data_IF_807188589875
#
_entry.id   IF_807188589875
#
_cell.length_a   1.000
_cell.length_b   1.000
_cell.length_c   1.000
_cell.angle_alpha   90.00
_cell.angle_beta   90.00
_cell.angle_gamma   90.00
#
_symmetry.space_group_name_H-M   'P 1'
#
loop_
_entity.id
_entity.type
_entity.pdbx_description
1 polymer ?
#
# COMPACT_ATOMS: atom_id res chain seq x y z
N UNK A 1 20.57 -2.29 -36.55
CA UNK A 1 20.99 -0.72 -35.94
C UNK A 1 19.88 -0.67 -35.43
N UNK A 2 20.09 -0.29 -34.06
CA UNK A 2 19.10 -0.25 -33.07
C UNK A 2 18.68 0.99 -32.92
N UNK A 3 17.43 0.80 -32.72
CA UNK A 3 15.90 1.85 -33.04
C UNK A 3 15.65 2.99 -31.53
N UNK A 4 16.71 3.50 -31.19
CA UNK A 4 16.38 4.24 -29.80
C UNK A 4 15.63 5.20 -29.99
N UNK A 5 14.39 4.97 -29.74
CA UNK A 5 12.82 5.45 -29.33
C UNK A 5 12.85 6.70 -28.24
N UNK A 6 13.46 7.42 -28.14
CA UNK A 6 13.48 8.40 -26.88
C UNK A 6 12.47 9.59 -27.53
N UNK A 7 11.29 9.38 -26.74
CA UNK A 7 10.16 10.49 -27.06
C UNK A 7 10.27 11.54 -25.52
N UNK A 8 11.38 12.43 -25.89
CA UNK A 8 11.34 13.38 -24.44
C UNK A 8 10.35 14.45 -25.40
N UNK A 9 8.66 14.66 -24.44
CA UNK A 9 8.10 15.57 -25.11
C UNK A 9 8.29 16.55 -23.49
N UNK A 10 8.94 17.70 -23.53
CA UNK A 10 8.92 18.85 -22.64
C UNK A 10 8.00 19.97 -23.20
N UNK A 11 6.64 20.07 -22.99
CA UNK A 11 5.99 21.23 -22.89
C UNK A 11 6.25 22.47 -21.80
N UNK A 12 6.80 23.29 -22.55
CA UNK A 12 7.01 24.94 -22.16
C UNK A 12 6.16 25.41 -22.32
N UNK A 13 5.42 25.70 -20.98
CA UNK A 13 4.32 27.12 -20.78
C UNK A 13 5.21 28.23 -20.51
N UNK A 14 4.84 29.27 -21.13
CA UNK A 14 5.53 30.85 -21.35
C UNK A 14 5.04 31.34 -20.06
N UNK A 15 5.85 31.11 -18.76
CA UNK A 15 5.49 31.96 -17.75
C UNK A 15 6.76 32.53 -17.05
N UNK A 16 7.18 33.58 -16.90
CA UNK A 16 8.37 34.17 -16.68
C UNK A 16 8.77 34.20 -14.84
N UNK A 17 8.90 32.72 -15.13
CA UNK A 17 9.81 31.95 -13.59
C UNK A 17 10.41 31.00 -14.16
N UNK A 18 11.76 31.12 -14.13
CA UNK A 18 12.54 30.21 -14.37
C UNK A 18 12.24 28.45 -13.79
N UNK A 19 11.42 28.03 -14.52
CA UNK A 19 10.89 26.56 -14.36
C UNK A 19 11.96 25.49 -14.52
N UNK A 20 12.25 25.07 -13.42
CA UNK A 20 13.57 24.24 -13.22
C UNK A 20 13.25 22.85 -12.95
N UNK A 21 12.72 21.97 -13.87
CA UNK A 21 12.23 21.03 -14.05
C UNK A 21 13.25 20.05 -14.12
N UNK A 22 13.69 19.11 -14.10
CA UNK A 22 14.11 18.18 -14.52
C UNK A 22 13.80 16.28 -14.74
N UNK A 23 13.69 16.15 -16.10
CA UNK A 23 13.46 14.80 -16.49
C UNK A 23 14.85 13.82 -16.94
N UNK A 24 15.30 13.09 -16.39
CA UNK A 24 16.01 11.85 -16.25
C UNK A 24 15.53 11.00 -16.78
N UNK A 25 15.71 10.19 -18.05
CA UNK A 25 15.61 8.83 -18.42
C UNK A 25 16.38 7.98 -19.07
N UNK A 26 16.86 6.79 -18.41
CA UNK A 26 18.02 6.08 -18.84
C UNK A 26 16.86 4.59 -19.31
N UNK A 27 17.48 4.48 -20.33
CA UNK A 27 17.18 3.00 -21.30
C UNK A 27 18.36 2.15 -21.27
N UNK A 28 18.26 0.62 -20.65
CA UNK A 28 19.77 -0.35 -21.32
C UNK A 28 18.65 -1.59 -21.20
N UNK A 29 18.86 -2.10 -22.76
CA UNK A 29 18.19 -3.19 -22.68
C UNK A 29 17.17 -3.06 -24.28
N UNK A 30 16.67 -4.10 -24.87
CA UNK A 30 15.73 -3.47 -25.98
C UNK A 30 14.31 -3.66 -25.32
N UNK A 31 13.47 -3.00 -26.08
CA UNK A 31 11.71 -2.38 -26.54
C UNK A 31 11.23 -1.79 -24.76
N UNK A 32 12.22 -0.99 -24.34
CA UNK A 32 12.18 -0.32 -23.17
C UNK A 32 11.52 0.94 -23.11
N UNK A 33 10.20 1.34 -23.09
CA UNK A 33 9.43 2.79 -22.81
C UNK A 33 9.77 3.87 -21.40
N UNK A 34 9.92 4.72 -21.59
CA UNK A 34 9.86 5.96 -20.50
C UNK A 34 8.53 7.02 -21.33
N UNK A 35 8.11 7.78 -20.15
CA UNK A 35 7.35 8.98 -20.49
C UNK A 35 7.80 9.63 -19.39
N UNK A 36 7.68 10.86 -19.49
CA UNK A 36 7.58 11.58 -18.17
C UNK A 36 7.26 13.11 -18.98
N UNK A 37 5.95 13.51 -17.65
CA UNK A 37 5.20 14.92 -18.41
C UNK A 37 5.43 16.02 -17.07
N UNK A 38 5.98 16.74 -16.99
CA UNK A 38 6.19 17.93 -16.20
C UNK A 38 5.38 19.22 -15.94
N UNK A 39 4.81 19.84 -15.53
CA UNK A 39 3.71 21.14 -15.63
C UNK A 39 4.26 21.71 -14.19
N UNK A 40 4.82 22.61 -14.34
CA UNK A 40 4.95 23.89 -13.23
C UNK A 40 7.01 24.17 -12.72
N UNK A 41 6.97 24.06 -11.41
CA UNK A 41 8.39 24.40 -11.61
C UNK A 41 9.03 23.33 -10.56
N UNK A 42 10.39 23.21 -10.65
CA UNK A 42 11.44 22.75 -9.70
C UNK A 42 10.99 21.21 -9.69
N UNK A 43 10.29 20.57 -10.54
CA UNK A 43 9.74 19.53 -10.34
C UNK A 43 10.75 18.14 -11.05
N UNK A 44 11.03 17.02 -10.03
CA UNK A 44 11.86 16.13 -10.53
C UNK A 44 11.37 14.41 -10.81
N UNK A 45 11.81 14.47 -12.24
CA UNK A 45 11.24 12.96 -12.94
C UNK A 45 12.41 12.08 -12.92
N UNK A 46 12.65 10.91 -12.48
CA UNK A 46 13.64 10.14 -12.69
C UNK A 46 12.96 8.51 -13.47
N UNK A 47 13.30 8.04 -14.68
CA UNK A 47 13.01 6.80 -14.67
C UNK A 47 14.55 6.19 -15.29
N UNK A 48 14.39 5.00 -14.78
CA UNK A 48 15.81 4.33 -14.98
C UNK A 48 14.85 3.03 -15.27
N UNK A 49 15.58 1.88 -16.55
CA UNK A 49 15.10 1.01 -17.13
C UNK A 49 16.21 0.33 -17.20
N UNK A 50 16.50 -0.93 -16.73
CA UNK A 50 17.60 -2.18 -16.98
C UNK A 50 16.65 -3.59 -17.63
N UNK A 51 17.62 -4.04 -18.53
CA UNK A 51 16.77 -5.16 -18.97
C UNK A 51 15.79 -4.59 -20.51
N UNK A 52 15.22 -6.22 -21.16
CA UNK A 52 13.86 -6.03 -22.14
C UNK A 52 12.64 -5.75 -21.51
N UNK A 53 12.11 -4.93 -22.81
CA UNK A 53 10.52 -4.70 -22.43
C UNK A 53 10.49 -3.71 -21.26
N UNK A 54 10.98 -3.23 -20.25
CA UNK A 54 10.67 -2.41 -19.43
C UNK A 54 9.23 -1.20 -19.63
N UNK A 55 8.46 -1.22 -19.10
CA UNK A 55 7.52 -0.17 -19.46
C UNK A 55 6.84 1.28 -18.56
N UNK A 56 7.94 2.33 -18.08
CA UNK A 56 6.90 3.07 -17.41
C UNK A 56 6.17 3.93 -18.52
N UNK A 57 4.84 3.29 -19.28
CA UNK A 57 3.89 3.58 -19.72
C UNK A 57 2.61 2.26 -19.13
N UNK A 58 1.10 3.46 -18.68
CA UNK A 58 0.24 2.78 -18.19
C UNK A 58 -0.76 3.26 -18.98
N UNK A 59 -0.89 2.60 -19.99
CA UNK A 59 -2.87 2.76 -20.70
C UNK A 59 -3.76 1.52 -20.14
N UNK A 60 -3.54 0.86 -19.32
CA UNK A 60 -4.22 -0.38 -18.83
C UNK A 60 -5.51 0.04 -17.69
N UNK A 61 -6.61 -0.23 -18.69
CA UNK A 61 -7.60 0.14 -18.14
C UNK A 61 -8.69 -0.74 -17.15
N UNK A 62 -7.73 -1.99 -16.29
CA UNK A 62 -8.16 -2.74 -15.76
C UNK A 62 -8.37 -2.42 -14.23
N UNK A 63 -7.71 -1.12 -13.82
CA UNK A 63 -7.46 -0.60 -12.92
C UNK A 63 -8.46 0.05 -12.23
N UNK A 64 -9.66 0.70 -13.52
CA UNK A 64 -10.85 1.80 -13.25
C UNK A 64 -12.09 0.83 -12.83
N UNK A 65 -11.83 0.20 -12.27
CA UNK A 65 -13.03 -0.51 -11.19
C UNK A 65 -12.89 -0.51 -9.65
N UNK A 66 -11.96 -0.21 -9.14
CA UNK A 66 -11.70 -0.33 -7.64
C UNK A 66 -11.33 1.40 -7.27
N UNK A 67 -10.68 2.03 -8.26
CA UNK A 67 -10.47 3.43 -8.12
C UNK A 67 -11.40 4.39 -8.67
N UNK A 68 -12.34 4.10 -9.61
CA UNK A 68 -13.35 5.16 -10.12
C UNK A 68 -12.45 5.78 -11.21
N UNK A 69 -13.19 6.32 -12.20
CA UNK A 69 -12.75 6.90 -13.44
C UNK A 69 -11.24 8.43 -13.50
N UNK A 70 -10.42 8.32 -12.50
CA UNK A 70 -10.24 9.25 -12.05
C UNK A 70 -8.48 9.05 -12.12
N UNK A 71 -7.90 7.73 -12.47
CA UNK A 71 -6.73 7.24 -13.27
C UNK A 71 -6.73 6.89 -14.50
N UNK A 72 -7.45 7.49 -15.32
CA UNK A 72 -7.13 8.16 -16.72
C UNK A 72 -5.98 9.05 -17.05
N UNK A 73 -5.18 8.04 -17.79
CA UNK A 73 -3.53 8.61 -18.52
C UNK A 73 -2.34 8.79 -17.52
N UNK A 74 -1.79 8.45 -16.38
CA UNK A 74 -0.48 8.76 -15.71
C UNK A 74 -0.27 7.92 -16.52
N UNK A 75 0.73 8.10 -17.52
CA UNK A 75 2.02 7.15 -18.31
C UNK A 75 3.41 7.72 -17.83
N UNK A 76 3.78 6.62 -17.40
CA UNK A 76 5.21 6.88 -16.74
C UNK A 76 5.21 7.70 -15.25
N UNK A 77 5.92 9.19 -15.52
CA UNK A 77 6.14 10.11 -14.45
C UNK A 77 5.31 11.21 -14.74
N UNK A 78 4.18 11.29 -14.94
CA UNK A 78 3.30 13.13 -14.54
C UNK A 78 3.23 13.75 -13.55
N UNK A 79 3.70 14.99 -13.31
CA UNK A 79 3.99 15.75 -12.38
C UNK A 79 3.14 17.49 -12.56
N UNK A 80 2.29 17.58 -11.87
CA UNK A 80 1.44 18.98 -12.16
C UNK A 80 1.43 19.90 -10.85
N UNK A 81 2.20 21.03 -10.64
CA UNK A 81 2.73 21.57 -9.30
C UNK A 81 4.28 21.55 -9.25
N UNK A 82 4.45 22.39 -8.30
CA UNK A 82 5.90 22.66 -7.62
C UNK A 82 6.91 21.67 -7.01
N UNK A 83 8.14 21.62 -7.26
CA UNK A 83 8.86 20.65 -5.84
C UNK A 83 8.05 19.22 -6.18
N UNK A 84 7.75 18.85 -6.81
CA UNK A 84 7.38 17.27 -7.13
C UNK A 84 8.20 16.13 -7.06
N UNK A 85 8.85 15.09 -6.82
CA UNK A 85 9.60 14.03 -7.29
C UNK A 85 9.04 12.62 -7.70
N UNK A 86 9.64 12.62 -8.75
CA UNK A 86 9.06 11.20 -8.90
C UNK A 86 10.11 10.08 -9.47
N UNK A 87 10.28 8.77 -9.23
CA UNK A 87 11.04 8.11 -9.49
C UNK A 87 10.72 6.81 -9.95
N UNK A 88 11.18 6.12 -10.86
CA UNK A 88 10.73 4.95 -11.35
C UNK A 88 12.35 3.97 -11.24
N UNK A 89 12.18 2.86 -10.98
CA UNK A 89 13.87 1.97 -11.05
C UNK A 89 12.70 0.75 -11.26
N UNK A 90 13.27 0.41 -12.69
CA UNK A 90 12.74 -0.92 -13.14
C UNK A 90 13.83 -2.10 -13.64
N UNK A 91 14.31 -3.01 -13.40
CA UNK A 91 15.69 -3.92 -13.45
C UNK A 91 15.06 -5.14 -13.38
N UNK A 92 15.11 -5.42 -14.94
CA UNK A 92 14.75 -6.84 -15.41
C UNK A 92 15.44 -7.67 -16.01
N UNK A 93 15.36 -9.20 -15.87
CA UNK A 93 15.74 -9.97 -16.67
C UNK A 93 14.84 -11.00 -17.41
N UNK A 94 14.04 -10.29 -18.58
CA UNK A 94 13.01 -10.93 -18.82
C UNK A 94 13.24 -11.58 -20.21
N UNK A 95 12.55 -12.90 -20.12
CA UNK A 95 12.42 -13.43 -21.94
C UNK A 95 11.62 -13.06 -22.68
N UNK A 96 12.33 -13.52 -23.89
CA UNK A 96 12.00 -12.24 -24.67
C UNK A 96 10.35 -12.25 -25.35
N UNK A 97 9.69 -13.61 -24.33
CA UNK A 97 7.98 -13.61 -24.81
C UNK A 97 6.92 -13.18 -24.51
N UNK A 98 7.79 -12.85 -22.45
CA UNK A 98 7.08 -12.31 -21.25
C UNK A 98 7.10 -10.31 -21.22
N UNK A 99 6.05 -10.34 -21.28
CA UNK A 99 5.40 -8.85 -20.82
C UNK A 99 6.32 -8.61 -19.70
N UNK A 100 7.39 -7.32 -19.83
CA UNK A 100 8.04 -6.95 -18.52
C UNK A 100 7.06 -6.04 -17.94
N UNK A 101 7.80 -5.72 -16.50
CA UNK A 101 7.12 -4.66 -15.33
C UNK A 101 6.73 -3.02 -15.88
N UNK A 102 5.50 -2.78 -15.25
CA UNK A 102 4.35 -1.71 -15.80
C UNK A 102 4.43 -0.89 -14.53
N UNK A 103 5.16 0.11 -14.40
CA UNK A 103 4.99 1.61 -13.56
C UNK A 103 4.63 2.72 -14.01
N UNK A 104 3.44 3.32 -12.89
CA UNK A 104 3.48 4.87 -13.31
C UNK A 104 3.80 5.53 -12.11
N UNK A 105 3.49 6.52 -12.09
CA UNK A 105 3.65 7.73 -11.06
C UNK A 105 2.47 8.95 -11.66
N UNK A 106 1.72 9.38 -11.07
CA UNK A 106 0.66 10.70 -11.48
C UNK A 106 1.11 11.58 -9.85
N UNK A 107 1.38 12.51 -9.99
CA UNK A 107 1.29 13.32 -8.39
C UNK A 107 0.91 15.00 -9.01
N UNK A 108 -0.16 15.72 -8.42
CA UNK A 108 -0.74 16.35 -8.57
C UNK A 108 -0.68 17.62 -7.36
N UNK A 109 -0.04 18.52 -7.57
CA UNK A 109 0.20 19.71 -5.86
C UNK A 109 1.63 19.73 -5.62
N UNK A 110 2.01 20.16 -4.72
CA UNK A 110 3.34 20.45 -4.19
C UNK A 110 4.08 19.48 -3.29
N UNK A 111 5.04 19.46 -3.66
CA UNK A 111 5.98 18.35 -2.47
C UNK A 111 5.71 17.38 -2.30
N UNK A 112 4.97 16.72 -3.28
CA UNK A 112 4.80 15.06 -3.44
C UNK A 112 6.16 14.13 -3.96
N UNK A 113 6.36 13.22 -3.19
CA UNK A 113 7.46 12.52 -3.73
C UNK A 113 6.72 11.08 -3.94
N UNK A 114 7.50 10.25 -4.58
CA UNK A 114 6.70 9.07 -5.17
C UNK A 114 8.40 8.09 -5.38
N UNK A 115 8.33 7.02 -5.22
CA UNK A 115 9.29 5.91 -5.84
C UNK A 115 8.66 4.66 -5.93
N UNK A 116 9.03 3.97 -7.37
CA UNK A 116 8.54 2.79 -7.31
C UNK A 116 10.00 2.15 -7.96
N UNK A 117 10.17 0.85 -7.06
CA UNK A 117 11.52 0.00 -7.64
C UNK A 117 11.20 -1.54 -7.85
N UNK A 118 11.13 -1.83 -8.46
CA UNK A 118 10.53 -3.18 -9.37
C UNK A 118 11.94 -3.51 -9.49
N UNK A 119 12.92 -4.71 -8.77
CA UNK A 119 13.51 -5.81 -9.45
C UNK A 119 13.33 -7.20 -9.44
N UNK A 120 12.25 -7.17 -10.90
CA UNK A 120 12.25 -8.90 -10.89
C UNK A 120 12.88 -9.85 -11.93
N UNK A 121 13.40 -10.35 -11.36
CA UNK A 121 14.15 -11.72 -11.84
C UNK A 121 13.23 -12.80 -12.43
N UNK A 122 12.03 -12.83 -12.60
CA UNK A 122 11.04 -13.41 -13.57
C UNK A 122 10.35 -12.95 -14.48
N UNK A 123 10.65 -14.20 -15.95
CA UNK A 123 10.16 -14.22 -17.20
C UNK A 123 8.95 -14.48 -17.55
N UNK A 124 7.91 -15.11 -16.81
CA UNK A 124 6.75 -15.52 -16.71
C UNK A 124 5.69 -14.41 -16.62
N UNK A 125 5.34 -13.32 -15.67
CA UNK A 125 4.15 -12.41 -15.09
C UNK A 125 4.81 -10.92 -15.04
N UNK A 126 3.92 -10.24 -15.24
CA UNK A 126 3.70 -8.87 -15.53
C UNK A 126 3.89 -8.62 -13.91
N UNK A 127 4.26 -7.42 -13.58
CA UNK A 127 4.33 -6.70 -12.03
C UNK A 127 3.59 -5.20 -12.65
N UNK A 128 2.90 -4.98 -11.67
CA UNK A 128 2.45 -3.75 -12.09
C UNK A 128 2.50 -2.68 -10.54
N UNK A 129 2.71 -1.99 -10.74
CA UNK A 129 3.44 -0.55 -9.26
C UNK A 129 2.48 1.16 -9.95
N UNK A 130 1.66 1.55 -9.26
CA UNK A 130 1.20 2.52 -9.26
C UNK A 130 1.27 3.20 -8.22
N UNK A 131 1.18 4.47 -8.35
CA UNK A 131 1.31 5.65 -7.02
C UNK A 131 0.44 7.04 -8.14
N UNK A 132 -0.87 7.07 -7.24
CA UNK A 132 -1.30 8.21 -7.67
C UNK A 132 -1.47 9.31 -6.21
N UNK A 133 -1.08 10.66 -6.27
CA UNK A 133 -0.94 11.72 -5.14
C UNK A 133 -1.70 12.62 -5.97
N UNK A 134 -2.40 13.14 -4.61
CA UNK A 134 -3.06 14.63 -4.72
C UNK A 134 -3.18 15.56 -3.77
N UNK A 135 -3.00 16.95 -3.81
CA UNK A 135 -2.85 18.05 -2.90
C UNK A 135 -0.96 17.36 -2.03
N UNK A 136 -0.62 18.53 -1.16
CA UNK A 136 0.70 18.82 -1.41
C UNK A 136 1.52 17.24 0.20
N UNK A 137 2.61 17.70 -0.08
CA UNK A 137 3.64 17.15 0.50
C UNK A 137 3.37 14.93 0.99
N UNK A 138 2.58 14.64 -0.14
CA UNK A 138 2.62 13.32 0.47
C UNK A 138 3.63 12.55 -0.08
N UNK A 139 3.82 11.30 0.91
CA UNK A 139 4.81 10.49 0.44
C UNK A 139 4.59 8.73 0.00
N UNK A 140 5.09 8.23 -1.11
CA UNK A 140 5.09 7.49 -1.27
C UNK A 140 6.61 6.02 -1.54
N UNK A 141 6.31 5.17 -1.36
CA UNK A 141 7.20 4.24 -2.11
C UNK A 141 6.94 2.57 -1.73
N UNK A 142 7.03 2.21 -3.30
CA UNK A 142 6.77 0.75 -3.51
C UNK A 142 7.96 -0.03 -3.63
N UNK A 143 7.88 -1.12 -3.29
CA UNK A 143 9.29 -2.23 -3.91
C UNK A 143 8.56 -3.33 -3.89
N UNK A 144 9.07 -3.88 -5.15
CA UNK A 144 8.61 -5.13 -5.78
C UNK A 144 9.95 -5.95 -6.11
N UNK A 145 10.40 -7.14 -5.04
CA UNK A 145 11.60 -7.67 -5.63
C UNK A 145 11.42 -9.00 -5.55
N UNK A 146 12.09 -9.69 -5.96
CA UNK A 146 12.30 -11.40 -6.98
C UNK A 146 10.61 -11.83 -6.93
N UNK A 147 9.89 -10.89 -7.59
CA UNK A 147 8.22 -11.28 -7.74
C UNK A 147 7.81 -11.95 -9.42
N UNK A 148 6.96 -12.61 -9.30
CA UNK A 148 6.19 -13.06 -10.03
C UNK A 148 4.67 -12.62 -9.98
N UNK A 149 3.94 -11.56 -11.27
CA UNK A 149 3.00 -11.16 -10.47
C UNK A 149 2.53 -10.25 -9.55
N UNK A 150 2.73 -9.63 -9.00
CA UNK A 150 3.19 -8.57 -7.93
C UNK A 150 2.04 -7.40 -8.75
N UNK A 151 1.09 -6.92 -7.68
CA UNK A 151 0.80 -5.82 -7.99
C UNK A 151 0.57 -4.80 -6.81
N UNK A 152 0.63 -3.55 -6.88
CA UNK A 152 0.77 -2.51 -5.46
C UNK A 152 0.47 -1.43 -6.69
N UNK A 153 -0.83 -0.65 -5.68
CA UNK A 153 -1.28 0.58 -5.91
C UNK A 153 -1.73 1.44 -4.69
N UNK A 154 -1.03 2.63 -4.77
CA UNK A 154 -0.91 3.69 -3.86
C UNK A 154 -1.52 5.10 -4.10
N UNK A 155 -2.86 5.07 -3.63
CA UNK A 155 -3.68 6.48 -3.63
C UNK A 155 -3.26 6.87 -2.47
N UNK A 156 -2.98 8.28 -2.13
CA UNK A 156 -3.29 9.39 -1.67
C UNK A 156 -4.01 10.81 -2.15
N UNK A 157 -4.72 11.10 -0.95
CA UNK A 157 -5.44 12.24 -1.40
C UNK A 157 -5.56 13.17 -0.19
N UNK A 158 -4.49 14.23 -0.14
CA UNK A 158 -3.89 15.19 1.30
C UNK A 158 -5.30 16.48 1.08
N UNK A 159 -5.31 16.57 2.11
CA UNK A 159 -6.04 17.95 2.52
C UNK A 159 -5.41 19.09 1.60
N UNK A 160 -5.78 19.70 0.83
CA UNK A 160 -5.13 21.49 0.47
C UNK A 160 -5.53 22.13 1.62
N UNK A 161 -4.95 22.23 2.54
CA UNK A 161 -5.04 23.63 3.81
C UNK A 161 -4.71 24.55 2.95
N UNK A 162 -5.19 25.82 4.09
CA UNK A 162 -4.81 27.01 3.16
C UNK A 162 -3.43 27.71 3.56
N UNK A 163 -3.02 28.14 2.42
CA UNK A 163 -1.50 28.82 2.38
C UNK A 163 -0.80 29.07 3.34
N UNK A 164 -1.27 29.03 4.30
CA UNK A 164 -0.57 29.42 5.95
C UNK A 164 -0.04 28.31 6.57
N UNK A 165 -0.48 27.56 6.06
CA UNK A 165 0.40 25.73 7.21
C UNK A 165 1.04 25.22 5.95
N UNK A 166 1.94 24.45 6.80
CA UNK A 166 3.11 23.11 6.07
C UNK A 166 2.04 22.27 5.80
N UNK A 167 0.94 22.13 4.83
CA UNK A 167 0.69 20.67 4.50
C UNK A 167 1.70 19.54 4.85
N UNK A 168 1.10 18.97 5.69
CA UNK A 168 1.43 17.31 5.56
C UNK A 168 0.73 16.02 5.63
N UNK A 169 1.58 15.51 4.21
CA UNK A 169 0.96 14.89 3.30
C UNK A 169 0.53 13.52 4.09
N UNK A 170 0.24 12.79 3.68
CA UNK A 170 0.10 10.93 4.14
C UNK A 170 1.46 10.49 3.53
N UNK A 171 1.72 9.67 3.80
CA UNK A 171 3.04 8.24 3.71
C UNK A 171 2.17 7.03 3.68
N UNK A 172 2.51 6.33 2.50
CA UNK A 172 2.70 4.98 2.37
C UNK A 172 3.50 4.35 1.48
N UNK A 173 3.71 2.87 2.40
CA UNK A 173 4.81 1.84 1.63
C UNK A 173 4.25 0.86 1.33
N UNK A 174 4.73 0.12 0.23
CA UNK A 174 3.81 -1.12 0.16
C UNK A 174 5.59 -1.90 -0.08
N UNK A 175 6.10 -3.23 0.55
CA UNK A 175 7.21 -4.14 -0.01
C UNK A 175 6.58 -5.28 0.03
N UNK A 176 6.51 -6.03 -1.39
CA UNK A 176 6.19 -7.12 -2.16
C UNK A 176 7.48 -7.67 -2.26
N UNK A 177 7.71 -9.02 -1.36
CA UNK A 177 9.46 -10.06 -1.74
C UNK A 177 9.38 -11.37 -1.86
N UNK A 178 9.67 -11.68 -2.34
CA UNK A 178 9.97 -12.98 -2.79
C UNK A 178 8.48 -13.52 -3.11
N UNK A 179 7.48 -14.07 -3.94
CA UNK A 179 6.27 -14.47 -4.17
C UNK A 179 5.65 -14.72 -5.36
N UNK A 180 4.20 -15.20 -5.36
CA UNK A 180 3.36 -15.48 -6.42
C UNK A 180 2.12 -14.79 -6.16
N UNK A 181 1.79 -13.86 -6.91
CA UNK A 181 0.37 -13.06 -6.90
C UNK A 181 -0.21 -12.40 -5.51
N UNK A 182 1.15 -11.23 -5.59
CA UNK A 182 0.98 -10.64 -4.06
C UNK A 182 0.08 -9.55 -4.53
N UNK A 183 -0.98 -8.66 -3.96
CA UNK A 183 -1.84 -8.12 -4.26
C UNK A 183 -1.56 -6.96 -2.64
N UNK A 184 -0.92 -5.42 -3.07
CA UNK A 184 -1.04 -4.28 -1.90
C UNK A 184 -1.78 -3.29 -2.17
N UNK A 185 -2.66 -3.26 -1.42
CA UNK A 185 -2.85 -1.65 -1.88
C UNK A 185 -3.49 -0.82 -0.79
N UNK A 186 -3.14 0.41 -1.15
CA UNK A 186 -3.19 1.64 0.10
C UNK A 186 -4.32 2.60 -0.85
N UNK A 187 -5.09 3.39 0.26
CA UNK A 187 -5.63 4.21 0.02
C UNK A 187 -5.83 5.53 1.29
N UNK A 188 -5.40 6.27 0.98
CA UNK A 188 -5.72 7.19 2.47
C UNK A 188 -5.82 8.75 1.91
N UNK A 189 -7.00 9.38 2.29
CA UNK A 189 -7.69 10.67 2.33
C UNK A 189 -7.48 11.14 3.91
N UNK A 190 -6.92 12.30 3.73
CA UNK A 190 -6.80 13.24 4.96
C UNK A 190 -5.19 14.00 4.82
N UNK A 191 -4.32 13.95 6.08
CA UNK A 191 -3.58 14.09 6.28
C UNK A 191 -2.77 13.53 7.28
N UNK A 192 -1.55 13.62 7.43
CA UNK A 192 -0.40 12.48 8.36
C UNK A 192 -0.95 11.35 8.40
N UNK A 193 -1.92 10.69 8.19
CA UNK A 193 -1.67 9.27 7.66
C UNK A 193 -0.64 8.25 7.40
N UNK A 194 -0.59 7.69 7.76
CA UNK A 194 0.20 6.18 7.74
C UNK A 194 0.05 4.70 7.55
N UNK A 195 0.36 4.62 6.69
CA UNK A 195 -0.13 3.07 5.90
C UNK A 195 1.83 2.32 5.45
N UNK A 196 1.84 0.97 5.66
CA UNK A 196 2.67 0.22 5.37
C UNK A 196 1.68 -1.40 5.17
N UNK A 197 2.34 -1.64 4.32
CA UNK A 197 2.18 -3.21 3.79
C UNK A 197 3.20 -3.84 3.40
N UNK A 198 3.49 -5.22 4.61
CA UNK A 198 4.80 -6.05 3.74
C UNK A 198 4.33 -7.60 3.42
N UNK A 199 4.38 -7.59 2.72
CA UNK A 199 4.27 -9.31 1.77
C UNK A 199 5.52 -9.80 1.21
N UNK A 200 5.48 -11.40 1.49
CA UNK A 200 6.66 -11.83 1.75
C UNK A 200 7.87 -11.98 2.71
N UNK A 201 8.89 -12.28 2.15
CA UNK A 201 10.46 -11.97 2.80
C UNK A 201 11.06 -13.12 2.46
N UNK A 202 11.70 -13.49 3.32
CA UNK A 202 12.63 -14.92 3.46
C UNK A 202 12.27 -16.36 2.86
N UNK A 203 11.11 -16.12 3.39
CA UNK A 203 10.24 -17.56 2.93
C UNK A 203 9.48 -17.08 1.02
N UNK A 204 9.25 -18.03 0.39
CA UNK A 204 8.80 -17.86 -0.67
C UNK A 204 6.98 -18.13 -0.40
N UNK A 205 6.47 -16.97 -0.65
CA UNK A 205 4.78 -16.64 -0.53
C UNK A 205 3.88 -16.75 -1.30
N UNK A 206 2.81 -16.83 -1.38
CA UNK A 206 1.54 -16.97 -2.35
C UNK A 206 0.44 -16.43 -2.25
N UNK A 207 -0.37 -15.86 -3.30
CA UNK A 207 -1.34 -15.36 -2.98
C UNK A 207 -1.58 -14.84 -2.21
N UNK A 208 -1.29 -13.66 -1.50
CA UNK A 208 -1.34 -12.69 -0.50
C UNK A 208 -2.02 -11.28 -1.03
N UNK A 209 -3.29 -10.79 -0.44
CA UNK A 209 -3.81 -10.09 -0.14
C UNK A 209 -4.15 -8.89 0.66
N UNK A 210 -3.35 -7.51 0.74
CA UNK A 210 -3.20 -6.76 1.68
C UNK A 210 -3.67 -5.62 1.52
N UNK A 211 -5.29 -5.10 1.94
CA UNK A 211 -5.67 -3.49 1.54
C UNK A 211 -5.54 -3.11 2.97
N UNK A 212 -5.25 -1.40 2.86
CA UNK A 212 -5.13 -0.33 4.02
C UNK A 212 -6.21 0.59 3.33
N UNK A 213 -7.14 1.26 3.94
CA UNK A 213 -8.01 2.43 3.55
C UNK A 213 -8.22 3.12 4.82
N UNK A 214 -7.55 3.92 4.89
CA UNK A 214 -7.65 5.66 5.76
C UNK A 214 -8.40 6.57 5.49
N UNK A 215 -9.57 7.62 6.65
CA UNK A 215 -9.91 8.35 5.96
C UNK A 215 -10.07 9.40 7.28
N UNK A 216 -9.71 10.16 7.36
CA UNK A 216 -9.24 11.60 8.67
C UNK A 216 -7.83 11.44 8.90
N UNK A 217 -7.50 11.66 9.95
CA UNK A 217 -5.59 12.44 9.74
C UNK A 217 -5.01 11.53 11.36
N UNK A 218 -3.82 11.45 10.83
CA UNK A 218 -3.31 10.96 11.44
C UNK A 218 -3.59 9.15 12.43
N UNK A 219 -3.76 8.41 11.65
CA UNK A 219 -4.13 7.20 11.15
C UNK A 219 -2.90 6.55 11.18
N UNK A 220 -2.85 5.53 11.47
CA UNK A 220 -1.46 4.33 11.57
C UNK A 220 -1.72 2.73 11.04
N UNK A 221 -1.61 2.41 10.04
CA UNK A 221 -2.14 1.14 9.92
C UNK A 221 -0.50 0.28 9.37
N UNK A 222 -0.21 -0.83 9.94
CA UNK A 222 0.77 -1.69 9.43
C UNK A 222 -0.13 -2.95 9.46
N UNK A 223 0.24 -3.61 8.18
CA UNK A 223 0.40 -5.30 7.68
C UNK A 223 1.43 -5.86 7.41
N UNK A 224 1.29 -7.08 7.91
CA UNK A 224 2.46 -7.92 7.68
C UNK A 224 1.80 -9.36 7.62
N UNK A 225 2.38 -9.85 5.90
CA UNK A 225 1.78 -10.98 5.30
C UNK A 225 3.35 -12.16 4.76
N UNK A 226 3.31 -13.16 5.79
CA UNK A 226 4.61 -14.01 5.64
C UNK A 226 4.66 -15.20 5.06
N UNK A 227 3.20 -15.51 4.80
CA UNK A 227 3.01 -17.46 4.14
C UNK A 227 1.95 -17.35 3.20
N UNK A 228 1.29 -18.63 2.82
CA UNK A 228 0.59 -18.66 1.98
C UNK A 228 -1.03 -18.00 2.13
N UNK A 229 -1.70 -17.78 1.02
CA UNK A 229 -2.88 -17.78 1.06
C UNK A 229 -3.54 -16.75 1.94
N UNK A 230 -2.96 -15.54 2.39
CA UNK A 230 -3.63 -14.81 3.40
C UNK A 230 -3.87 -13.67 3.01
N UNK A 231 -5.45 -12.79 3.63
CA UNK A 231 -6.06 -12.05 3.64
C UNK A 231 -6.11 -10.89 4.80
N UNK A 232 -5.37 -9.92 4.50
CA UNK A 232 -5.85 -8.95 5.31
C UNK A 232 -6.45 -7.31 4.88
N UNK A 233 -6.95 -7.04 5.41
CA UNK A 233 -7.87 -6.01 5.51
C UNK A 233 -7.91 -5.02 6.00
N UNK A 234 -7.87 -3.89 6.34
CA UNK A 234 -7.95 -2.50 7.46
C UNK A 234 -8.71 -1.53 6.91
N UNK A 235 -9.58 -1.29 7.62
CA UNK A 235 -10.67 0.07 7.49
C UNK A 235 -10.60 1.13 8.63
N UNK A 236 -9.62 2.92 8.76
CA UNK A 236 -9.83 3.31 9.65
C UNK A 236 -10.54 4.80 8.67
N UNK A 237 -11.56 4.87 10.14
CA UNK A 237 -12.39 6.24 9.61
C UNK A 237 -12.07 7.17 11.05
N UNK A 238 -11.89 8.76 10.76
CA UNK A 238 -11.36 9.16 12.47
C UNK A 238 -10.09 9.47 12.17
N UNK A 239 -10.11 9.74 13.64
CA UNK A 239 -8.40 10.21 13.71
C UNK A 239 -7.70 9.48 14.40
N UNK A 240 -6.14 9.09 14.31
CA UNK A 240 -5.16 9.18 15.53
C UNK A 240 -5.59 6.96 15.84
N UNK A 241 -6.61 6.52 15.21
CA UNK A 241 -6.50 4.92 15.17
C UNK A 241 -5.20 4.50 14.46
N UNK A 242 -5.01 3.06 15.09
CA UNK A 242 -3.75 2.43 14.77
C UNK A 242 -4.44 0.96 14.71
N UNK A 243 -4.17 0.09 13.75
CA UNK A 243 -3.99 -0.95 13.48
C UNK A 243 -2.81 -1.54 12.82
N UNK A 244 -2.31 -2.71 13.85
CA UNK A 244 -0.97 -3.47 13.37
C UNK A 244 -1.36 -4.87 13.12
N UNK A 245 -1.61 -5.67 12.07
CA UNK A 245 -1.28 -7.06 12.19
C UNK A 245 -0.46 -7.88 11.22
N UNK A 246 -0.36 -9.05 11.79
CA UNK A 246 1.11 -10.06 11.55
C UNK A 246 -0.09 -11.18 11.05
N UNK A 247 0.06 -11.70 10.00
CA UNK A 247 -0.43 -13.16 9.81
C UNK A 247 1.08 -14.09 8.89
N UNK A 248 1.19 -14.76 10.15
CA UNK A 248 2.24 -15.46 9.98
C UNK A 248 1.80 -17.40 9.70
N UNK A 249 0.38 -17.23 9.77
CA UNK A 249 -0.05 -18.63 9.38
C UNK A 249 -0.07 -18.90 8.04
N UNK A 250 -0.19 -20.04 7.24
CA UNK A 250 -0.59 -20.69 5.87
C UNK A 250 -2.30 -21.08 5.99
N UNK A 251 -2.99 -19.90 4.97
CA UNK A 251 -3.98 -20.21 4.71
C UNK A 251 -4.58 -21.76 4.02
N UNK A 252 -5.29 -21.96 3.97
CA UNK A 252 -5.93 -23.63 3.71
C UNK A 252 -5.89 -23.59 2.30
N UNK A 253 -6.45 -22.50 1.24
CA UNK A 253 -5.88 -22.18 -0.13
C UNK A 253 -6.46 -20.79 -0.32
N UNK A 254 -6.27 -20.64 -1.66
CA UNK A 254 -6.87 -19.04 -2.06
C UNK A 254 -8.30 -18.75 -1.85
N UNK A 255 -9.50 -19.95 -1.54
CA UNK A 255 -10.43 -20.51 -1.29
C UNK A 255 -11.24 -19.84 0.19
N UNK A 256 -10.24 -20.54 0.62
CA UNK A 256 -10.06 -20.42 2.21
C UNK A 256 -9.23 -19.59 3.33
N UNK A 257 -8.55 -18.49 2.83
CA UNK A 257 -7.42 -17.74 2.96
C UNK A 257 -7.61 -17.74 4.74
N UNK A 258 -6.29 -17.36 5.29
CA UNK A 258 -6.51 -16.77 6.74
C UNK A 258 -6.68 -15.40 6.36
N UNK A 259 -7.66 -15.18 7.16
CA UNK A 259 -8.37 -13.62 7.00
C UNK A 259 -8.07 -12.95 8.51
N UNK A 260 -7.50 -11.47 8.04
CA UNK A 260 -8.00 -10.67 9.28
C UNK A 260 -9.05 -9.50 8.82
N UNK A 261 -9.66 -9.25 9.18
CA UNK A 261 -10.75 -7.66 8.78
C UNK A 261 -10.73 -6.85 10.37
N UNK A 262 -10.24 -5.92 9.85
CA UNK A 262 -10.10 -4.74 11.27
C UNK A 262 -11.05 -3.62 10.47
N UNK A 263 -12.15 -3.12 11.09
CA UNK A 263 -13.31 -1.84 11.00
C UNK A 263 -13.08 -1.03 12.65
N UNK A 264 -12.23 -0.03 11.97
CA UNK A 264 -12.26 0.79 13.24
C UNK A 264 -13.07 2.52 12.93
N UNK A 265 -14.42 2.88 13.46
CA UNK A 265 -14.53 3.98 13.67
C UNK A 265 -14.60 5.07 14.45
N UNK A 266 -14.28 6.22 14.17
CA UNK A 266 -14.40 6.97 15.12
C UNK A 266 -12.69 7.30 15.60
N UNK A 267 -11.93 7.97 16.60
CA UNK A 267 -10.91 8.13 17.19
C UNK A 267 -9.94 7.63 18.14
N UNK A 268 -8.71 7.61 18.24
CA UNK A 268 -7.59 6.83 18.77
C UNK A 268 -7.90 5.25 19.39
N UNK A 269 -8.92 4.36 18.63
CA UNK A 269 -9.32 2.86 18.29
C UNK A 269 -7.35 2.07 18.19
N UNK A 270 -7.15 1.20 18.91
CA UNK A 270 -6.47 0.16 18.88
C UNK A 270 -6.53 -1.19 18.36
N UNK A 271 -5.69 -1.77 17.53
CA UNK A 271 -5.87 -2.73 17.10
C UNK A 271 -3.90 -3.32 16.94
N UNK A 272 -4.16 -4.46 17.73
CA UNK A 272 -2.90 -4.44 17.47
C UNK A 272 -2.49 -6.59 17.30
N UNK A 273 -2.38 -7.18 16.43
CA UNK A 273 -2.92 -8.90 16.37
C UNK A 273 -1.90 -9.53 15.63
N UNK A 274 -1.42 -10.72 16.43
CA UNK A 274 -0.71 -11.65 15.04
C UNK A 274 -1.70 -12.70 15.60
N UNK A 275 -1.96 -13.43 14.13
CA UNK A 275 -2.45 -14.28 13.66
C UNK A 275 -1.83 -15.20 12.88
N UNK A 276 -1.84 -16.76 13.52
CA UNK A 276 -0.77 -18.16 12.89
C UNK A 276 -1.70 -19.69 13.04
N UNK A 277 -1.41 -20.18 11.89
CA UNK A 277 -1.91 -21.40 11.95
C UNK A 277 -2.37 -21.04 10.55
N UNK A 278 -3.53 -22.63 10.20
CA UNK A 278 -4.26 -22.92 8.94
C UNK A 278 -5.54 -22.29 9.09
N UNK A 279 -6.18 -21.87 8.69
CA UNK A 279 -7.88 -21.91 8.38
C UNK A 279 -8.40 -20.60 10.00
N UNK A 280 -6.99 -19.30 10.26
CA UNK A 280 -7.29 -18.80 11.23
C UNK A 280 -8.38 -17.41 10.68
N UNK A 281 -8.87 -16.96 11.44
CA UNK A 281 -10.34 -15.51 11.31
C UNK A 281 -10.38 -14.99 11.85
N UNK A 282 -10.22 -13.10 12.13
CA UNK A 282 -10.38 -12.62 12.65
C UNK A 282 -11.29 -11.81 12.30
N UNK A 283 -12.24 -11.23 12.61
CA UNK A 283 -13.30 -10.16 12.49
C UNK A 283 -12.76 -8.72 13.41
N UNK A 284 -12.69 -7.56 13.40
CA UNK A 284 -12.65 -6.55 14.31
C UNK A 284 -13.06 -5.52 13.90
N UNK A 285 -14.55 -5.19 14.98
CA UNK A 285 -14.78 -3.97 14.85
C UNK A 285 -15.09 -2.93 15.89
N UNK A 286 -14.32 -1.96 15.84
CA UNK A 286 -14.46 -1.13 17.18
C UNK A 286 -14.87 0.27 16.50
N UNK A 287 -16.06 0.93 17.10
CA UNK A 287 -17.13 1.79 16.79
C UNK A 287 -16.88 2.47 18.10
N UNK A 288 -16.98 3.98 17.91
CA UNK A 288 -16.51 5.26 18.78
C UNK A 288 -15.22 5.10 19.24
N UNK A 289 -14.35 5.48 20.48
CA UNK A 289 -13.30 5.98 20.38
C UNK A 289 -12.12 5.19 21.74
N UNK A 290 -11.17 4.91 21.34
CA UNK A 290 -10.48 4.65 22.90
C UNK A 290 -10.52 2.83 22.56
N UNK A 291 -11.12 2.32 21.90
CA UNK A 291 -11.23 0.95 22.40
C UNK A 291 -9.91 0.41 21.81
N UNK A 292 -9.57 -0.79 22.41
CA UNK A 292 -8.43 -1.34 22.09
C UNK A 292 -8.48 -2.69 22.28
N UNK A 293 -7.94 -3.18 21.10
CA UNK A 293 -7.86 -5.02 21.60
C UNK A 293 -6.10 -4.91 21.43
N UNK A 294 -5.86 -5.73 23.09
CA UNK A 294 -4.24 -5.90 22.69
C UNK A 294 -3.48 -7.90 23.57
N UNK A 295 -2.90 -7.95 23.44
CA UNK A 295 -2.26 -9.20 24.05
C UNK A 295 -2.65 -8.79 25.79
N UNK A 296 -2.33 -10.01 26.55
CA UNK A 296 -2.50 -10.48 27.94
C UNK A 296 -0.92 -9.95 28.39
N UNK A 297 -0.29 -8.83 29.53
CA UNK A 297 0.83 -8.65 29.40
C UNK A 297 1.42 -8.11 28.36
N UNK A 298 1.14 -8.15 26.93
CA UNK A 298 2.48 -7.81 26.19
C UNK A 298 1.25 -6.82 25.01
N UNK A 299 1.67 -6.18 24.19
CA UNK A 299 1.29 -4.97 23.25
C UNK A 299 0.29 -5.91 22.07
N UNK A 300 0.74 -7.45 21.77
CA UNK A 300 0.14 -7.92 20.25
C UNK A 300 -0.62 -8.91 21.14
N UNK A 301 -1.66 -9.04 20.89
CA UNK A 301 -3.00 -10.53 20.79
C UNK A 301 -2.55 -10.92 19.72
N UNK A 302 -2.61 -12.09 20.42
CA UNK A 302 -2.31 -13.78 19.36
C UNK A 302 -2.93 -14.62 19.23
N UNK A 303 -3.56 -14.90 18.19
CA UNK A 303 -4.58 -15.86 17.60
C UNK A 303 -3.59 -17.18 17.01
N UNK A 304 -3.34 -17.74 17.48
CA UNK A 304 -2.71 -19.19 16.91
C UNK A 304 -3.02 -20.72 16.58
N UNK A 305 -2.60 -21.33 15.64
CA UNK A 305 -3.31 -22.67 15.38
C UNK A 305 -4.75 -22.81 14.80
N UNK A 306 -5.09 -21.57 14.15
CA UNK A 306 -5.84 -21.62 13.03
C UNK A 306 -7.32 -21.37 14.02
N UNK A 307 -7.11 -20.47 14.97
CA UNK A 307 -7.87 -19.89 16.00
C UNK A 307 -8.92 -19.06 15.00
N UNK A 308 -10.18 -18.47 15.62
CA UNK A 308 -11.09 -17.67 15.30
C UNK A 308 -11.23 -16.80 16.34
N UNK A 309 -11.78 -15.38 16.21
CA UNK A 309 -11.43 -13.81 16.59
C UNK A 309 -13.09 -13.51 16.23
N UNK A 310 -14.27 -12.93 16.69
CA UNK A 310 -15.06 -12.28 16.37
C UNK A 310 -15.56 -11.08 17.60
N UNK A 311 -14.64 -10.04 17.12
CA UNK A 311 -15.03 -8.74 18.72
C UNK A 311 -15.31 -7.80 17.94
N UNK A 312 -16.40 -7.41 18.48
CA UNK A 312 -17.32 -5.94 18.37
C UNK A 312 -17.16 -5.22 19.53
N UNK A 313 -16.18 -3.78 19.49
CA UNK A 313 -16.43 -2.93 20.95
C UNK A 313 -17.16 -1.48 19.93
N UNK A 314 -18.68 -1.53 20.68
CA UNK A 314 -19.29 -0.50 20.43
C UNK A 314 -19.09 0.53 21.62
N UNK A 315 -18.84 1.68 21.58
CA UNK A 315 -18.71 2.44 22.86
C UNK A 315 -17.29 3.16 22.95
N UNK A 316 -16.94 3.95 23.89
CA UNK A 316 -15.69 4.26 24.44
C UNK A 316 -15.11 3.36 25.39
N UNK A 317 -13.96 3.54 25.16
CA UNK A 317 -12.60 3.14 26.16
C UNK A 317 -13.40 1.60 26.54
N UNK A 318 -13.16 0.78 25.38
CA UNK A 318 -13.33 -0.57 26.33
C UNK A 318 -12.38 -1.46 25.53
N UNK A 319 -11.57 -2.66 26.59
CA UNK A 319 -10.66 -3.68 26.02
C UNK A 319 -10.64 -4.75 26.02
N UNK A 320 -10.09 -5.18 25.54
CA UNK A 320 -10.08 -6.82 25.15
C UNK A 320 -8.20 -6.97 25.51
N UNK A 321 -8.05 -7.89 26.20
CA UNK A 321 -6.98 -9.07 26.38
C UNK A 321 -6.76 -10.14 25.65
N UNK A 322 -6.27 -10.46 24.67
CA UNK A 322 -6.86 -11.40 24.05
C UNK A 322 -5.29 -12.72 23.86
N UNK A 323 -5.28 -13.82 24.02
CA UNK A 323 -4.36 -15.05 23.64
C UNK A 323 -5.34 -16.11 23.49
N UNK A 324 -5.02 -16.61 22.30
CA UNK A 324 -5.77 -18.03 21.62
C UNK A 324 -4.86 -18.95 21.21
N UNK A 325 -4.79 -20.59 21.49
CA UNK A 325 -3.93 -21.35 20.73
C UNK A 325 -4.91 -22.12 20.30
N UNK A 326 -4.37 -23.47 19.80
CA UNK A 326 -4.74 -24.66 19.39
C UNK A 326 -6.51 -24.58 18.38
N UNK A 327 -6.48 -23.97 17.78
CA UNK A 327 -7.78 -23.59 16.94
C UNK A 327 -9.05 -23.26 17.45
N UNK A 328 -8.80 -22.32 19.30
CA UNK A 328 -9.60 -21.50 19.87
C UNK A 328 -10.52 -20.88 19.19
N UNK A 329 -11.89 -20.66 19.52
CA UNK A 329 -13.08 -19.41 19.19
C UNK A 329 -13.16 -19.05 20.12
N UNK A 330 -13.10 -16.94 19.91
CA UNK A 330 -13.99 -16.27 21.16
C UNK A 330 -14.96 -15.11 19.95
N UNK A 331 -15.95 -15.34 20.59
CA UNK A 331 -16.76 -13.87 20.00
C UNK A 331 -16.64 -13.25 21.22
N UNK A 332 -16.40 -11.61 21.29
CA UNK A 332 -16.19 -11.12 22.23
C UNK A 332 -17.09 -9.82 21.95
N UNK A 333 -18.36 -9.08 22.52
CA UNK A 333 -19.26 -7.90 22.66
C UNK A 333 -19.11 -7.38 23.89
N UNK A 334 -18.23 -5.83 23.40
CA UNK A 334 -18.59 -5.13 24.46
C UNK A 334 -19.47 -3.79 24.05
N UNK A 335 -20.33 -4.06 24.32
CA UNK A 335 -21.13 -2.52 24.72
C UNK A 335 -21.22 -1.19 25.56
N UNK A 336 -21.33 -0.45 24.72
CA UNK A 336 -20.91 1.06 26.02
C UNK A 336 -19.74 1.31 26.67
N UNK A 337 -19.39 1.91 28.00
CA UNK A 337 -18.07 2.17 28.04
C UNK A 337 -17.25 1.92 29.09
N UNK A 338 -16.28 1.71 28.98
CA UNK A 338 -14.98 0.92 29.87
C UNK A 338 -15.34 -0.03 30.36
N UNK A 339 -15.38 -1.03 29.56
CA UNK A 339 -15.57 -2.70 29.50
C UNK A 339 -14.03 -3.37 29.35
N UNK A 340 -14.31 -4.10 30.22
CA UNK A 340 -12.81 -4.38 30.36
C UNK A 340 -12.41 -6.48 30.08
N UNK A 341 -12.11 -6.78 29.15
CA UNK A 341 -12.31 -8.67 29.24
C UNK A 341 -11.26 -8.98 29.04
N UNK A 342 -10.81 -9.88 29.22
CA UNK A 342 -9.65 -10.82 29.56
C UNK A 342 -9.82 -12.19 28.70
N UNK A 343 -9.64 -12.74 27.62
CA UNK A 343 -9.97 -13.84 27.01
C UNK A 343 -8.83 -15.04 26.96
N UNK A 344 -8.19 -16.05 27.71
CA UNK A 344 -7.25 -16.89 26.96
C UNK A 344 -8.02 -18.33 26.93
N UNK A 345 -7.42 -18.68 26.13
CA UNK A 345 -7.67 -20.37 25.08
C UNK A 345 -6.77 -20.49 24.68
N UNK A 346 -6.49 -21.98 25.44
CA UNK A 346 -4.97 -22.75 25.15
C UNK A 346 -5.77 -23.93 24.84
#
# INVERSE_FOLDING_TARGET
MKKLSLILVALLSLGFVMAQNKATVKETGDNNTGYVSQTGSNNTAGITQEGDKSLADVSDQSVSSLIGSLLTDTKGVTQVGNNNTGTISQINTVRPDAAGPSAGIGQFGNKNTATIDQDGASAWMQEYAWVKQMGDGNTSMQIQNKAFAHNSHIYQQGIVQDQSQVSVGNNATTEQISGYQLDANIWQIGARNDAKITQGGTVYANDLEAQIKQTGNDNVATQKQFADNNTSITFQKGNFNTSNTIQNGNGASKATPDMINVLQEGDHNIVNLTQGGVGADADIDQIGNYNTLKGIGVDMATSLGGSKIDLDQNGSYNTLGLQQTNGAQATVSQTGSFNSSVVIQN
#
